data_IF_969128552778
#
_entry.id   IF_969128552778
#
_cell.length_a   1.000
_cell.length_b   1.000
_cell.length_c   1.000
_cell.angle_alpha   90.00
_cell.angle_beta   90.00
_cell.angle_gamma   90.00
#
_symmetry.space_group_name_H-M   'P 1'
#
loop_
_entity.id
_entity.type
_entity.pdbx_description
1 polymer ?
#
# COMPACT_ATOMS: atom_id res chain seq x y z
N UNK A 1 -14.71 10.33 6.40
CA UNK A 1 -13.87 10.47 5.69
C UNK A 1 -12.97 11.77 6.13
N UNK A 2 -11.27 12.09 6.03
CA UNK A 2 -11.15 12.90 6.46
C UNK A 2 -10.46 13.89 5.79
N UNK A 3 -11.31 15.02 5.95
CA UNK A 3 -10.97 15.96 5.14
C UNK A 3 -9.96 16.84 5.09
N UNK A 4 -9.07 17.55 4.10
CA UNK A 4 -8.47 18.54 4.42
C UNK A 4 -8.33 19.33 5.40
N UNK A 5 -7.57 19.41 6.58
CA UNK A 5 -7.08 20.20 7.53
C UNK A 5 -7.02 21.93 6.84
N UNK A 6 -6.11 21.68 6.17
CA UNK A 6 -5.48 23.19 5.34
C UNK A 6 -5.64 23.13 3.79
N UNK A 7 -5.92 24.56 2.86
CA UNK A 7 -5.57 24.22 2.20
C UNK A 7 -4.62 23.20 0.75
N UNK A 8 -4.89 22.76 0.24
CA UNK A 8 -3.67 21.65 -0.56
C UNK A 8 -2.89 22.57 -1.25
N UNK A 9 -1.46 22.53 -1.63
CA UNK A 9 -0.86 23.43 -2.09
C UNK A 9 -0.09 22.80 -3.04
N UNK A 10 0.17 23.24 -4.35
CA UNK A 10 1.04 22.81 -5.39
C UNK A 10 2.20 23.26 -5.47
N UNK A 11 3.18 22.00 -5.63
CA UNK A 11 4.57 22.69 -5.57
C UNK A 11 5.03 22.38 -6.90
N UNK A 12 5.78 22.68 -7.82
CA UNK A 12 6.01 22.99 -8.99
C UNK A 12 7.23 21.86 -9.30
N UNK A 13 7.67 21.67 -8.20
CA UNK A 13 9.56 21.02 -7.95
C UNK A 13 9.69 19.92 -6.60
N UNK A 14 10.35 19.30 -6.82
CA UNK A 14 10.89 19.10 -5.54
C UNK A 14 11.76 20.08 -4.59
N UNK A 15 12.40 20.40 -5.17
CA UNK A 15 13.31 21.71 -4.43
C UNK A 15 12.25 22.60 -3.49
N UNK A 16 11.28 22.87 -4.51
CA UNK A 16 10.16 23.71 -3.56
C UNK A 16 9.20 23.08 -1.98
N UNK A 17 8.88 21.85 -2.47
CA UNK A 17 8.59 20.85 -1.13
C UNK A 17 9.59 21.16 -0.41
N UNK A 18 10.89 20.43 -0.64
CA UNK A 18 11.60 20.52 0.14
C UNK A 18 12.17 22.03 1.08
N UNK A 19 12.05 22.92 0.71
CA UNK A 19 12.12 24.59 1.23
C UNK A 19 11.03 24.58 2.22
N UNK A 20 9.86 24.15 1.55
CA UNK A 20 8.46 24.16 2.66
C UNK A 20 8.66 23.31 3.53
N UNK A 21 9.76 21.91 3.84
CA UNK A 21 9.58 21.46 4.71
C UNK A 21 10.74 21.98 5.58
N UNK A 22 11.86 22.74 5.35
CA UNK A 22 12.83 22.98 5.55
C UNK A 22 12.35 24.03 6.88
N UNK A 23 11.35 25.39 6.65
CA UNK A 23 10.68 25.82 7.13
C UNK A 23 9.73 25.51 8.36
N UNK A 24 8.90 24.35 7.89
CA UNK A 24 8.12 23.83 8.50
C UNK A 24 7.45 22.55 9.26
N UNK A 25 8.74 21.79 9.18
CA UNK A 25 8.72 20.56 9.43
C UNK A 25 8.77 20.09 10.71
N UNK A 26 8.94 21.26 11.79
CA UNK A 26 9.45 20.84 13.32
C UNK A 26 7.70 21.55 13.66
N UNK A 27 6.83 22.59 13.10
CA UNK A 27 5.76 23.54 13.81
C UNK A 27 4.46 22.89 13.23
N UNK A 28 4.62 22.21 11.82
CA UNK A 28 3.12 21.94 11.21
C UNK A 28 3.07 20.55 11.30
N UNK A 29 1.64 20.35 11.69
CA UNK A 29 1.25 18.56 12.15
C UNK A 29 0.83 18.13 10.71
N UNK A 30 0.58 18.90 9.39
CA UNK A 30 0.21 18.09 8.22
C UNK A 30 0.28 19.25 7.20
N UNK A 31 0.56 18.81 5.65
CA UNK A 31 0.75 19.34 4.62
C UNK A 31 -0.17 18.58 3.64
N UNK A 32 -1.16 19.30 2.78
CA UNK A 32 -1.62 18.63 1.45
C UNK A 32 -0.86 19.08 0.25
N UNK A 33 -0.44 17.81 -0.48
CA UNK A 33 0.19 18.84 -2.12
C UNK A 33 -0.91 17.99 -2.92
N UNK A 34 -1.09 19.06 -4.43
CA UNK A 34 -1.80 18.34 -5.39
C UNK A 34 -0.68 18.01 -6.47
N UNK A 35 -1.33 16.73 -6.54
CA UNK A 35 -0.17 15.51 -7.89
C UNK A 35 -0.76 15.79 -9.17
N UNK A 36 -0.25 16.21 -10.44
CA UNK A 36 -0.95 15.88 -11.43
C UNK A 36 -0.58 14.83 -12.25
N UNK A 37 -1.14 13.47 -12.76
CA UNK A 37 -1.04 12.65 -14.09
C UNK A 37 0.49 12.92 -14.65
N UNK A 38 1.70 11.96 -14.94
CA UNK A 38 2.35 12.07 -15.64
C UNK A 38 1.20 12.39 -17.52
N UNK A 39 2.21 13.59 -18.15
CA UNK A 39 1.86 13.77 -18.87
C UNK A 39 0.92 14.94 -19.02
N UNK A 40 -0.02 15.59 -17.86
CA UNK A 40 -1.27 16.62 -17.77
C UNK A 40 0.20 17.85 -18.25
N UNK A 41 -0.44 19.10 -18.70
CA UNK A 41 0.68 20.11 -18.98
C UNK A 41 0.74 20.74 -17.67
N UNK A 42 -0.45 20.65 -16.58
CA UNK A 42 0.41 20.93 -14.64
C UNK A 42 1.02 20.44 -14.52
N UNK A 43 2.04 19.46 -14.67
CA UNK A 43 2.67 18.42 -13.96
C UNK A 43 3.60 19.34 -13.21
N UNK A 44 3.89 19.17 -11.97
CA UNK A 44 4.76 19.74 -11.11
C UNK A 44 5.72 18.94 -10.36
N UNK A 45 5.87 18.57 -9.11
CA UNK A 45 6.20 18.12 -8.02
C UNK A 45 5.41 16.66 -8.64
N UNK A 46 6.40 15.37 -8.69
CA UNK A 46 5.94 14.35 -8.65
C UNK A 46 6.10 13.53 -7.03
N UNK A 47 4.93 12.55 -7.17
CA UNK A 47 5.44 11.57 -5.99
C UNK A 47 6.96 10.76 -5.61
N UNK A 48 7.16 10.47 -6.66
CA UNK A 48 8.59 9.63 -6.40
C UNK A 48 9.14 10.42 -5.98
N UNK A 49 9.32 12.16 -6.78
CA UNK A 49 10.59 13.21 -5.79
C UNK A 49 10.00 13.70 -4.53
N UNK A 50 8.34 13.81 -4.31
CA UNK A 50 8.04 14.53 -3.10
C UNK A 50 8.59 13.20 -1.87
N UNK A 51 8.92 11.73 -1.76
CA UNK A 51 8.16 10.68 -0.97
C UNK A 51 9.99 10.79 -0.12
N UNK A 52 11.22 11.45 -1.08
CA UNK A 52 12.63 11.35 -0.79
C UNK A 52 12.70 12.80 0.18
N UNK A 53 12.10 13.77 -0.45
CA UNK A 53 11.70 15.11 0.45
C UNK A 53 11.15 15.01 1.23
N UNK A 54 10.30 14.49 1.84
CA UNK A 54 9.55 14.16 3.14
C UNK A 54 10.48 13.35 4.22
N UNK A 55 11.03 12.35 3.53
CA UNK A 55 12.12 11.13 4.67
C UNK A 55 12.96 12.09 5.20
N UNK A 56 13.85 12.87 4.37
CA UNK A 56 14.88 14.15 5.11
C UNK A 56 14.49 14.33 5.76
N UNK A 57 13.22 15.13 6.35
CA UNK A 57 12.98 16.15 7.16
C UNK A 57 11.83 14.73 8.08
N UNK A 58 11.63 13.57 8.25
CA UNK A 58 11.22 12.10 9.07
C UNK A 58 9.73 12.51 8.79
N UNK A 59 9.19 13.40 7.27
CA UNK A 59 7.81 13.07 7.20
C UNK A 59 7.46 11.60 6.23
N UNK A 60 5.38 11.64 6.22
CA UNK A 60 5.56 10.41 5.44
C UNK A 60 4.30 10.81 5.25
N UNK A 61 4.14 10.13 3.59
CA UNK A 61 2.39 10.25 2.80
C UNK A 61 1.77 9.34 3.67
N UNK A 62 0.44 9.57 3.67
CA UNK A 62 -0.69 8.78 4.24
C UNK A 62 -2.15 8.62 3.01
N UNK A 63 -3.04 9.84 3.70
CA UNK A 63 -4.11 10.08 2.60
C UNK A 63 -3.85 10.66 1.42
N UNK A 64 -4.47 9.63 0.39
CA UNK A 64 -4.56 10.10 -0.72
C UNK A 64 -5.70 10.67 -1.65
N UNK A 65 -6.59 11.31 -2.46
CA UNK A 65 -7.63 11.33 -2.53
C UNK A 65 -7.28 12.21 -4.29
N UNK A 66 -8.24 11.42 -5.22
CA UNK A 66 -8.82 12.22 -6.01
C UNK A 66 -9.84 13.24 -6.46
N UNK A 67 -8.62 14.40 -6.81
CA UNK A 67 -9.74 15.91 -6.68
C UNK A 67 -10.71 16.17 -8.21
N UNK A 68 -10.66 15.37 -9.13
CA UNK A 68 -11.41 15.73 -10.52
C UNK A 68 -9.90 16.00 -11.06
N UNK A 69 -9.93 15.90 -12.56
CA UNK A 69 -9.53 16.63 -13.99
C UNK A 69 -7.97 16.29 -14.08
N UNK A 70 -7.63 15.17 -13.47
CA UNK A 70 -6.68 14.22 -13.96
C UNK A 70 -5.68 14.88 -12.36
N UNK A 71 -6.32 15.35 -11.49
CA UNK A 71 -5.57 15.52 -10.19
C UNK A 71 -5.89 15.13 -8.89
N UNK A 72 -5.23 14.91 -8.36
CA UNK A 72 -5.07 13.96 -6.37
C UNK A 72 -4.34 15.05 -5.72
N UNK A 73 -4.83 15.15 -4.51
CA UNK A 73 -4.19 15.51 -3.48
C UNK A 73 -2.84 14.21 -2.33
N UNK A 74 -2.56 14.46 -1.95
CA UNK A 74 -1.64 13.88 -0.88
C UNK A 74 -1.36 14.71 0.49
N UNK A 75 -1.68 13.73 1.24
CA UNK A 75 -1.68 14.33 2.81
C UNK A 75 -0.16 13.89 3.34
N UNK A 76 0.59 15.01 3.72
CA UNK A 76 2.06 14.36 4.56
C UNK A 76 1.65 14.74 6.31
N UNK A 77 2.68 13.64 6.76
CA UNK A 77 2.26 14.27 8.35
C UNK A 77 3.98 13.89 8.62
N UNK A 78 4.43 14.71 10.00
CA UNK A 78 5.62 13.96 10.74
C UNK A 78 5.36 12.59 11.05
N UNK A 79 6.29 11.79 11.01
CA UNK A 79 6.59 10.43 11.49
C UNK A 79 6.23 10.05 13.13
N UNK A 80 5.39 9.35 13.27
CA UNK A 80 5.24 9.26 15.06
C UNK A 80 6.60 8.01 14.94
N UNK A 81 6.85 7.78 16.28
CA UNK A 81 7.79 6.77 17.04
C UNK A 81 7.76 5.45 16.31
N UNK A 82 6.33 4.84 16.22
CA UNK A 82 5.48 3.42 16.19
C UNK A 82 5.30 3.27 14.84
N UNK A 83 5.28 4.56 14.15
CA UNK A 83 5.24 4.02 12.00
C UNK A 83 6.29 3.06 11.92
N UNK A 84 5.26 2.36 11.07
CA UNK A 84 5.96 1.44 10.30
C UNK A 84 6.93 1.95 9.26
N UNK A 85 8.35 0.87 9.01
CA UNK A 85 9.13 1.84 7.80
C UNK A 85 9.04 0.87 6.90
N UNK A 86 8.70 1.00 5.57
CA UNK A 86 8.90 -0.21 4.16
C UNK A 86 10.38 -0.20 3.95
N UNK A 87 10.29 -1.26 3.62
CA UNK A 87 11.81 -1.79 3.05
C UNK A 87 12.44 -0.65 1.75
N UNK A 88 11.37 -0.51 1.06
CA UNK A 88 11.46 0.57 0.00
C UNK A 88 12.07 2.04 0.67
N UNK A 89 11.25 2.80 1.69
CA UNK A 89 11.58 4.08 2.82
C UNK A 89 13.21 3.81 3.20
N UNK A 90 13.56 2.41 3.41
CA UNK A 90 14.53 2.35 4.37
C UNK A 90 15.87 2.25 3.29
N UNK A 91 15.80 2.05 2.18
CA UNK A 91 16.18 1.76 1.14
C UNK A 91 16.76 3.23 1.10
N UNK A 92 15.17 4.12 0.39
CA UNK A 92 15.51 5.81 0.45
C UNK A 92 16.38 6.52 1.49
N UNK A 93 16.13 6.29 2.77
CA UNK A 93 16.94 6.64 3.71
C UNK A 93 18.38 6.15 3.63
N UNK A 94 18.96 5.01 3.53
CA UNK A 94 20.10 4.78 3.36
C UNK A 94 20.80 5.37 2.32
N UNK A 95 19.80 5.40 1.01
CA UNK A 95 20.47 6.29 0.35
C UNK A 95 20.91 7.59 0.55
N UNK A 96 19.73 8.67 0.76
CA UNK A 96 20.10 9.55 1.61
C UNK A 96 20.94 9.82 2.29
N UNK A 97 21.27 8.93 3.01
CA UNK A 97 22.23 9.21 4.30
C UNK A 97 23.95 9.11 3.13
N UNK A 98 24.05 8.37 2.47
CA UNK A 98 25.00 7.97 1.74
C UNK A 98 25.16 9.12 0.67
N UNK A 99 24.32 10.04 0.44
CA UNK A 99 24.54 11.31 -0.51
C UNK A 99 25.13 12.24 0.59
N UNK A 100 24.49 12.05 1.88
CA UNK A 100 24.80 13.15 2.66
C UNK A 100 23.95 14.08 2.54
N UNK A 101 21.99 14.01 2.40
CA UNK A 101 21.49 14.73 2.13
C UNK A 101 20.14 14.78 3.48
N UNK A 102 20.72 13.65 3.89
CA UNK A 102 19.32 13.76 4.81
C UNK A 102 19.70 15.56 6.04
N UNK A 103 18.43 15.84 6.85
CA UNK A 103 17.86 16.56 7.99
C UNK A 103 18.23 16.23 9.14
N UNK A 104 19.16 16.71 10.22
CA UNK A 104 19.02 16.31 11.25
C UNK A 104 17.57 15.62 11.93
N UNK A 105 16.54 15.93 11.39
CA UNK A 105 14.97 15.23 12.05
C UNK A 105 14.87 14.39 11.32
N UNK A 106 14.40 14.33 10.07
CA UNK A 106 14.71 12.57 9.69
C UNK A 106 15.80 11.73 10.17
N UNK A 107 16.91 12.21 10.81
CA UNK A 107 17.72 10.98 11.26
C UNK A 107 17.24 11.07 12.84
N UNK A 108 16.87 11.66 13.22
CA UNK A 108 16.40 11.47 14.49
C UNK A 108 14.57 10.63 14.59
N UNK A 109 13.93 11.21 13.21
CA UNK A 109 13.01 10.15 13.37
C UNK A 109 13.09 8.68 12.67
N UNK A 110 14.66 8.46 11.80
CA UNK A 110 14.81 7.08 11.35
C UNK A 110 15.26 5.85 12.56
N UNK A 111 16.11 7.26 13.60
CA UNK A 111 16.93 6.40 14.77
C UNK A 111 15.51 6.02 15.70
N UNK A 112 14.65 7.17 16.38
CA UNK A 112 13.57 6.37 16.74
C UNK A 112 12.50 5.16 16.73
N UNK A 113 12.84 4.79 15.42
CA UNK A 113 12.26 3.53 14.83
C UNK A 113 12.41 2.63 15.89
N UNK A 114 11.05 1.75 16.28
CA UNK A 114 11.24 0.08 16.75
C UNK A 114 11.45 -0.62 15.46
N UNK A 115 13.31 -1.38 15.91
CA UNK A 115 13.50 -2.08 14.76
C UNK A 115 12.47 -3.56 14.55
N UNK A 116 11.76 -3.90 15.56
CA UNK A 116 10.58 -5.42 15.08
C UNK A 116 9.62 -4.54 14.35
N UNK A 117 9.17 -3.78 14.17
CA UNK A 117 7.96 -2.87 13.02
C UNK A 117 8.73 -3.16 11.83
N UNK A 118 10.24 -2.41 11.20
CA UNK A 118 11.03 -2.44 10.43
C UNK A 118 10.68 -3.43 9.37
N UNK A 119 10.98 -5.18 10.13
CA UNK A 119 11.54 -6.10 9.84
C UNK A 119 10.15 -6.58 9.18
N UNK A 120 8.62 -6.22 9.55
CA UNK A 120 7.49 -6.53 9.04
C UNK A 120 7.40 -7.15 7.02
N UNK A 121 8.04 -5.54 7.10
CA UNK A 121 8.12 -5.27 5.31
C UNK A 121 9.29 -6.01 4.68
N UNK A 122 10.34 -6.14 5.56
CA UNK A 122 11.96 -6.90 4.65
C UNK A 122 12.07 -7.65 5.41
N UNK A 123 11.44 -8.83 5.57
CA UNK A 123 11.02 -10.17 5.40
C UNK A 123 10.39 -10.52 4.31
N UNK A 124 11.11 -11.52 3.35
CA UNK A 124 9.96 -11.88 2.34
C UNK A 124 8.56 -12.44 3.06
N UNK A 125 7.48 -11.64 3.07
CA UNK A 125 6.37 -12.01 3.61
C UNK A 125 6.00 -13.11 2.09
N UNK A 126 5.81 -14.26 2.74
CA UNK A 126 4.79 -15.52 2.52
C UNK A 126 3.95 -14.72 1.93
N UNK A 127 3.71 -14.04 0.47
CA UNK A 127 2.19 -13.52 -0.18
C UNK A 127 1.72 -14.95 -0.51
N UNK A 128 2.74 -16.12 0.18
CA UNK A 128 1.39 -17.35 -0.44
C UNK A 128 0.93 -18.08 0.40
N UNK A 129 0.12 -18.83 0.39
CA UNK A 129 -0.46 -19.62 0.98
C UNK A 129 0.52 -20.55 1.81
N UNK A 130 0.32 -20.87 2.78
CA UNK A 130 0.98 -22.40 3.69
C UNK A 130 0.90 -23.44 2.38
N UNK A 131 1.45 -24.51 2.70
CA UNK A 131 1.24 -25.47 1.80
C UNK A 131 -0.08 -26.36 2.50
N UNK A 132 -0.36 -26.34 3.88
CA UNK A 132 -1.75 -26.60 4.36
C UNK A 132 -2.75 -26.14 3.87
N UNK A 133 -2.81 -24.50 3.80
CA UNK A 133 -4.10 -23.38 3.31
C UNK A 133 -3.80 -23.59 1.84
N UNK A 134 -3.16 -23.80 0.92
CA UNK A 134 -2.93 -24.32 -0.40
C UNK A 134 -3.84 -26.04 -0.94
N UNK A 135 -3.37 -26.97 -0.06
CA UNK A 135 -4.41 -28.09 -0.17
C UNK A 135 -5.88 -27.91 0.73
N UNK A 136 -6.30 -26.99 1.41
CA UNK A 136 -7.61 -26.35 2.02
C UNK A 136 -8.22 -26.08 0.84
N UNK A 137 -7.48 -24.95 -0.14
CA UNK A 137 -8.07 -24.87 -1.15
C UNK A 137 -8.86 -25.44 -2.37
N UNK A 138 -7.10 -26.36 -2.27
CA UNK A 138 -7.10 -27.36 -3.70
C UNK A 138 -8.17 -28.62 -3.36
N UNK A 139 -8.43 -28.51 -2.11
CA UNK A 139 -9.96 -29.36 -1.62
C UNK A 139 -11.64 -29.12 -2.59
N UNK A 140 -11.45 -28.03 -3.03
CA UNK A 140 -12.51 -27.36 -3.99
C UNK A 140 -12.25 -27.24 -5.05
N UNK A 141 -12.52 -28.04 -6.48
CA UNK A 141 -12.19 -27.94 -7.25
C UNK A 141 -12.28 -26.86 -7.93
N UNK A 142 -13.67 -26.07 -7.83
CA UNK A 142 -14.25 -24.73 -7.98
C UNK A 142 -13.31 -23.67 -7.18
N UNK A 143 -12.94 -23.71 -6.35
CA UNK A 143 -12.13 -22.56 -5.67
C UNK A 143 -10.54 -22.54 -6.56
N UNK A 144 -9.91 -23.94 -6.64
CA UNK A 144 -8.45 -24.13 -7.20
C UNK A 144 -9.10 -23.67 -8.65
N UNK A 145 -9.88 -23.75 -9.23
CA UNK A 145 -9.40 -23.41 -10.91
C UNK A 145 -10.30 -21.85 -10.81
N UNK A 146 -11.21 -21.01 -10.07
CA UNK A 146 -11.07 -19.51 -9.74
C UNK A 146 -9.15 -19.36 -9.28
N UNK A 147 -8.93 -19.63 -8.29
CA UNK A 147 -7.35 -19.34 -7.74
C UNK A 147 -5.95 -19.35 -8.64
N UNK A 148 -6.25 -20.55 -10.08
CA UNK A 148 -5.27 -20.82 -11.19
C UNK A 148 -5.85 -19.28 -12.03
N UNK A 149 -6.89 -19.30 -12.23
CA UNK A 149 -7.21 -17.97 -13.33
C UNK A 149 -7.09 -16.50 -12.61
N UNK A 150 -6.96 -16.34 -11.35
CA UNK A 150 -7.02 -15.42 -10.34
C UNK A 150 -5.28 -14.85 -10.64
N UNK A 151 -5.40 -13.41 -11.45
CA UNK A 151 -4.28 -12.38 -11.26
C UNK A 151 -2.71 -12.60 -10.13
N UNK A 152 -2.30 -12.39 -10.23
CA UNK A 152 -0.60 -12.60 -9.33
C UNK A 152 -1.35 -11.77 -8.03
N UNK A 153 -2.01 -10.52 -8.66
CA UNK A 153 -1.95 -9.18 -7.91
C UNK A 153 -2.70 -9.75 -6.70
N UNK A 154 -4.46 -9.99 -7.62
CA UNK A 154 -4.94 -10.47 -6.52
C UNK A 154 -4.61 -12.17 -5.78
N UNK A 155 -3.88 -13.09 -6.16
CA UNK A 155 -3.23 -13.80 -5.32
C UNK A 155 -2.61 -13.57 -4.13
N UNK A 156 -1.58 -12.97 -4.14
CA UNK A 156 -0.58 -11.86 -3.27
C UNK A 156 -1.48 -11.55 -1.88
N UNK A 157 -2.44 -10.39 -2.06
CA UNK A 157 -2.81 -9.49 -1.71
C UNK A 157 -3.90 -10.39 -0.92
N UNK A 158 -4.56 -11.49 -1.06
CA UNK A 158 -5.38 -12.42 -0.62
C UNK A 158 -4.87 -13.46 0.35
N UNK A 159 -3.61 -14.06 -0.25
CA UNK A 159 -2.93 -14.55 0.60
C UNK A 159 -1.87 -14.22 1.95
N UNK A 160 -1.66 -12.33 1.97
CA UNK A 160 -1.28 -11.43 2.94
C UNK A 160 -2.31 -11.27 3.71
N UNK A 161 -4.12 -11.17 3.43
CA UNK A 161 -4.72 -10.96 4.11
C UNK A 161 -5.21 -12.44 4.85
N UNK A 162 -5.52 -13.08 4.46
CA UNK A 162 -5.18 -14.45 5.53
C UNK A 162 -4.16 -14.64 6.44
N UNK A 163 -2.80 -14.67 5.90
CA UNK A 163 -2.17 -14.72 7.09
C UNK A 163 -1.91 -13.38 7.84
N UNK A 164 -1.63 -12.10 7.89
CA UNK A 164 -1.89 -11.08 8.47
C UNK A 164 -2.52 -11.01 9.52
N UNK A 165 -3.72 -12.18 10.20
CA UNK A 165 -4.44 -12.26 11.00
C UNK A 165 -3.84 -12.92 11.81
N UNK A 166 -3.62 -12.15 13.25
CA UNK A 166 -2.87 -12.33 14.60
C UNK A 166 -3.00 -14.09 14.86
N UNK A 167 -4.33 -13.71 15.07
CA UNK A 167 -5.34 -14.98 15.65
C UNK A 167 -5.21 -16.18 14.71
N UNK A 168 -4.78 -17.30 15.32
CA UNK A 168 -5.28 -18.58 14.44
C UNK A 168 -7.07 -18.69 14.13
N UNK A 169 -7.49 -18.64 14.94
CA UNK A 169 -8.98 -18.84 14.15
C UNK A 169 -9.64 -17.49 13.39
N UNK A 170 -8.72 -16.55 13.17
CA UNK A 170 -9.36 -15.59 12.13
C UNK A 170 -8.18 -15.93 11.37
N UNK A 171 -7.15 -16.90 10.91
CA UNK A 171 -7.00 -17.41 10.17
C UNK A 171 -7.41 -18.43 8.99
N UNK A 172 -8.01 -19.54 9.92
CA UNK A 172 -9.13 -20.55 9.49
C UNK A 172 -10.40 -19.83 8.74
N UNK A 173 -10.63 -18.67 9.72
CA UNK A 173 -12.26 -18.01 9.13
C UNK A 173 -11.88 -16.99 7.90
N UNK A 174 -11.00 -16.92 7.59
CA UNK A 174 -10.42 -16.13 6.50
C UNK A 174 -9.99 -17.47 5.16
N UNK A 175 -9.45 -17.86 5.78
CA UNK A 175 -9.38 -19.07 4.56
C UNK A 175 -10.51 -19.99 4.28
N UNK A 176 -11.64 -20.30 4.99
CA UNK A 176 -12.89 -20.62 4.83
C UNK A 176 -13.54 -19.33 3.86
N UNK A 177 -13.50 -18.83 4.35
CA UNK A 177 -14.15 -17.47 2.99
C UNK A 177 -13.43 -17.07 2.14
N UNK A 178 -12.01 -17.47 1.65
CA UNK A 178 -11.64 -17.47 0.50
C UNK A 178 -11.73 -18.91 -0.27
N UNK A 179 -12.02 -19.59 0.45
CA UNK A 179 -12.58 -20.97 -0.75
C UNK A 179 -13.85 -21.27 -0.96
N UNK A 180 -14.98 -20.24 0.24
CA UNK A 180 -16.49 -20.44 -0.67
C UNK A 180 -16.66 -19.14 -1.41
N UNK A 181 -15.92 -18.14 -1.61
CA UNK A 181 -15.72 -17.06 -2.25
C UNK A 181 -15.32 -17.23 -3.47
N UNK A 182 -13.98 -18.18 -3.76
CA UNK A 182 -13.76 -18.44 -5.11
C UNK A 182 -14.20 -19.45 -5.83
N UNK A 183 -14.58 -20.48 -5.08
CA UNK A 183 -15.85 -21.76 -5.26
C UNK A 183 -17.02 -20.96 -6.02
N UNK A 184 -17.72 -20.26 -5.41
CA UNK A 184 -18.48 -18.94 -6.27
C UNK A 184 -18.59 -18.19 -7.15
N UNK A 185 -17.04 -17.98 -7.48
CA UNK A 185 -16.72 -17.59 -8.65
C UNK A 185 -16.54 -15.52 -7.84
N UNK A 186 -16.55 -15.59 -6.79
CA UNK A 186 -16.59 -13.95 -6.06
C UNK A 186 -15.19 -13.71 -6.12
N UNK A 187 -14.53 -12.47 -5.85
CA UNK A 187 -14.05 -11.88 -5.24
C UNK A 187 -14.13 -12.08 -3.34
N UNK A 188 -13.31 -12.16 -2.49
CA UNK A 188 -12.97 -11.86 -1.20
C UNK A 188 -13.64 -10.32 -0.62
N UNK A 189 -14.17 -10.40 0.24
CA UNK A 189 -15.31 -9.34 0.38
C UNK A 189 -14.66 -8.05 0.68
N UNK A 190 -13.14 -7.59 0.92
CA UNK A 190 -12.57 -6.64 0.96
C UNK A 190 -12.33 -6.27 0.00
N UNK A 191 -12.33 -7.09 -1.29
CA UNK A 191 -11.90 -6.97 -2.09
C UNK A 191 -13.17 -6.26 -3.31
N UNK A 192 -14.43 -6.60 -3.11
CA UNK A 192 -15.58 -6.72 -3.42
C UNK A 192 -15.83 -4.84 -3.69
N UNK A 193 -14.84 -4.21 -4.29
CA UNK A 193 -15.10 -2.86 -4.40
C UNK A 193 -14.82 -1.83 -6.07
N UNK A 194 -15.32 -1.20 -6.23
CA UNK A 194 -15.68 -0.37 -7.41
C UNK A 194 -16.27 -1.66 -8.58
N UNK A 195 -16.01 -0.82 -9.68
CA UNK A 195 -16.16 -1.92 -10.64
C UNK A 195 -15.10 -3.25 -11.08
N UNK A 196 -15.79 -4.65 -10.93
CA UNK A 196 -15.41 -6.01 -11.02
C UNK A 196 -14.01 -5.90 -12.18
N UNK A 197 -13.42 -6.50 -11.61
CA UNK A 197 -12.28 -6.58 -12.96
C UNK A 197 -12.36 -7.55 -14.04
N UNK A 198 -12.08 -7.18 -15.42
CA UNK A 198 -12.26 -8.22 -16.48
C UNK A 198 -11.91 -9.46 -16.08
N UNK A 199 -10.58 -9.63 -15.59
CA UNK A 199 -10.40 -10.86 -15.13
C UNK A 199 -11.14 -11.97 -14.20
N UNK A 200 -12.00 -11.34 -13.58
CA UNK A 200 -13.26 -12.10 -12.60
C UNK A 200 -14.21 -12.66 -13.74
N UNK A 201 -14.78 -12.68 -14.65
CA UNK A 201 -15.33 -13.14 -15.04
C UNK A 201 -14.88 -14.37 -15.89
N UNK A 202 -13.97 -14.50 -16.14
CA UNK A 202 -13.39 -15.48 -16.67
C UNK A 202 -12.71 -16.82 -15.51
N UNK A 203 -12.36 -15.88 -14.28
CA UNK A 203 -12.38 -16.66 -13.38
C UNK A 203 -12.87 -17.55 -12.57
N UNK A 204 -14.46 -16.41 -12.77
CA UNK A 204 -15.97 -17.58 -12.69
C UNK A 204 -16.54 -18.52 -13.19
N UNK A 205 -16.57 -18.75 -14.58
CA UNK A 205 -16.44 -19.15 -15.60
C UNK A 205 -15.75 -20.22 -15.61
N UNK A 206 -14.36 -20.47 -15.43
CA UNK A 206 -13.22 -21.47 -14.76
C UNK A 206 -13.90 -22.11 -13.26
N UNK A 207 -14.46 -21.65 -12.46
CA UNK A 207 -15.03 -21.69 -11.31
C UNK A 207 -15.94 -22.93 -11.42
N UNK A 208 -17.21 -22.43 -12.07
CA UNK A 208 -18.80 -22.59 -12.56
C UNK A 208 -17.98 -23.77 -13.37
N UNK A 209 -17.02 -23.74 -14.07
CA UNK A 209 -16.55 -24.85 -15.08
C UNK A 209 -16.38 -26.26 -14.59
N UNK A 210 -15.79 -26.04 -13.31
CA UNK A 210 -15.27 -27.37 -12.43
C UNK A 210 -15.98 -27.80 -11.22
N UNK A 211 -17.15 -26.96 -10.67
CA UNK A 211 -18.28 -27.10 -10.18
C UNK A 211 -18.80 -28.23 -10.89
N UNK A 212 -19.44 -28.52 -11.95
CA UNK A 212 -19.88 -29.31 -12.87
C UNK A 212 -19.64 -30.44 -13.08
N UNK A 213 -17.95 -31.06 -13.16
CA UNK A 213 -17.59 -32.30 -13.00
C UNK A 213 -17.40 -32.95 -11.82
#
# INVERSE_FOLDING_TARGET
MVEPASDPIFFASAAEFGDWLEAHHETAVEVWTVFYRKGDPRLGLTWADAVPEALRFGWIDSVSRGIGDGARVQRWTPRKSRSIWSAVNIAHIERLQAEGRMHPAGIAAFERRTPDLSGVYSHEQRNELTPEQAASLAASPAAQAFWDAATPSYRRTVAHWVQSAKREQTRIDRLATLVEDCAAGRLVPFQRYGEPPAWLARAAAAASAAQGR
#
